data_IF_155509242063
#
_entry.id   IF_155509242063
#
_cell.length_a   1.000
_cell.length_b   1.000
_cell.length_c   1.000
_cell.angle_alpha   90.00
_cell.angle_beta   90.00
_cell.angle_gamma   90.00
#
_symmetry.space_group_name_H-M   'P 1'
#
loop_
_entity.id
_entity.type
_entity.pdbx_description
1 polymer ?
#
# COMPACT_ATOMS: atom_id res chain seq x y z
N UNK A 1 -4.04 6.13 22.15
CA UNK A 1 -4.08 6.51 21.21
C UNK A 1 -3.13 4.96 20.22
N UNK A 2 -3.59 4.47 18.93
CA UNK A 2 -3.17 3.48 18.30
C UNK A 2 -2.14 4.52 17.55
N UNK A 3 -0.62 3.81 17.31
CA UNK A 3 0.13 4.52 15.90
C UNK A 3 -0.53 3.95 14.25
N UNK A 4 -0.21 4.78 13.50
CA UNK A 4 -0.14 4.87 12.53
C UNK A 4 0.54 3.19 11.99
N UNK A 5 1.52 2.83 12.12
CA UNK A 5 1.91 1.59 11.76
C UNK A 5 1.27 0.62 12.14
N UNK A 6 0.78 0.52 13.32
CA UNK A 6 -0.46 -0.36 14.01
C UNK A 6 -1.37 -0.74 13.25
N UNK A 7 -1.82 0.69 13.14
CA UNK A 7 -3.46 0.64 11.84
C UNK A 7 -3.32 -0.08 10.80
N UNK A 8 -2.36 0.42 10.51
CA UNK A 8 -1.49 -0.15 8.86
C UNK A 8 -1.61 -1.58 8.76
N UNK A 9 -0.41 -2.07 9.57
CA UNK A 9 -0.65 -3.68 9.72
C UNK A 9 -1.85 -4.65 10.49
N UNK A 10 -2.94 -4.11 11.27
CA UNK A 10 -4.06 -4.20 11.39
C UNK A 10 -4.79 -4.34 9.28
N UNK A 11 -4.57 -3.54 9.20
CA UNK A 11 -5.27 -3.59 7.69
C UNK A 11 -4.68 -4.79 6.95
N UNK A 12 -3.86 -5.02 6.33
CA UNK A 12 -3.01 -5.64 5.73
C UNK A 12 -3.43 -6.83 6.53
N UNK A 13 -3.33 -7.66 8.06
CA UNK A 13 -3.51 -8.48 8.53
C UNK A 13 -4.99 -9.03 8.52
N UNK A 14 -5.96 -7.99 8.29
CA UNK A 14 -6.95 -8.03 8.16
C UNK A 14 -7.88 -7.81 6.95
N UNK A 15 -7.15 -8.20 6.38
CA UNK A 15 -7.36 -8.07 4.46
C UNK A 15 -8.30 -7.30 4.31
N UNK A 16 -8.28 -5.46 4.95
CA UNK A 16 -9.57 -4.75 5.10
C UNK A 16 -9.06 -3.13 5.37
N UNK A 17 -9.52 -2.29 4.32
CA UNK A 17 -8.72 -0.92 4.03
C UNK A 17 -9.88 -0.09 4.76
N UNK A 18 -9.20 0.29 6.13
CA UNK A 18 -9.92 1.20 6.99
C UNK A 18 -9.42 2.94 6.69
N UNK A 19 -10.45 3.46 6.28
CA UNK A 19 -9.81 5.41 5.77
C UNK A 19 -10.11 6.24 6.96
N UNK A 20 -10.36 5.44 8.57
CA UNK A 20 -10.67 5.97 9.58
C UNK A 20 -9.32 6.85 10.31
N UNK A 21 -8.27 6.08 9.90
CA UNK A 21 -6.98 6.60 9.84
C UNK A 21 -6.14 7.06 8.79
N UNK A 22 -6.76 7.71 7.89
CA UNK A 22 -6.18 8.32 6.83
C UNK A 22 -6.63 9.62 6.47
N UNK A 23 -5.80 10.49 6.39
CA UNK A 23 -6.60 12.03 6.22
C UNK A 23 -7.16 12.03 4.74
N UNK A 24 -8.20 13.13 5.14
CA UNK A 24 -9.01 13.45 4.15
C UNK A 24 -8.06 13.74 2.65
N UNK A 25 -7.20 14.76 2.71
CA UNK A 25 -6.51 14.62 1.63
C UNK A 25 -5.36 13.96 1.28
N UNK A 26 -5.36 12.84 1.69
CA UNK A 26 -4.38 11.68 1.53
C UNK A 26 -3.63 11.59 0.14
N UNK A 27 -2.41 11.44 -0.21
CA UNK A 27 -2.04 11.42 -1.60
C UNK A 27 -1.29 10.22 -1.35
N UNK A 28 -1.75 9.06 -2.71
CA UNK A 28 -1.66 7.98 -3.21
C UNK A 28 -0.17 8.32 -4.10
N UNK A 29 0.92 7.28 -4.40
CA UNK A 29 1.63 7.23 -5.68
C UNK A 29 1.69 6.22 -5.56
N UNK A 30 1.26 5.59 -7.14
CA UNK A 30 1.12 4.11 -7.32
C UNK A 30 2.01 4.32 -8.44
N UNK A 31 2.84 2.75 -8.81
CA UNK A 31 3.78 2.10 -9.29
C UNK A 31 3.73 2.38 -10.76
N UNK A 32 2.55 2.49 -10.95
CA UNK A 32 1.74 2.64 -12.93
C UNK A 32 1.17 4.15 -12.84
N UNK A 33 1.39 5.07 -12.29
CA UNK A 33 0.79 6.25 -12.87
C UNK A 33 1.71 7.72 -12.53
N UNK A 34 2.57 8.49 -13.32
CA UNK A 34 3.59 9.63 -12.53
C UNK A 34 2.17 10.57 -11.58
N UNK A 35 1.18 11.06 -12.02
CA UNK A 35 0.51 12.06 -11.07
C UNK A 35 -0.41 10.88 -9.85
N UNK A 36 -0.05 11.80 -8.57
CA UNK A 36 -0.67 10.93 -7.19
C UNK A 36 -1.91 11.32 -7.63
N UNK A 37 -2.60 10.14 -7.08
CA UNK A 37 -4.37 10.00 -6.90
C UNK A 37 -4.29 10.66 -5.35
N UNK A 38 -5.05 12.12 -5.65
CA UNK A 38 -5.29 12.82 -4.49
C UNK A 38 -7.27 12.77 -3.76
N UNK A 39 -7.29 12.48 -2.68
CA UNK A 39 -8.52 12.46 -1.81
C UNK A 39 -8.86 11.32 -1.74
N UNK A 40 -9.54 10.82 -0.04
CA UNK A 40 -9.27 10.08 0.08
C UNK A 40 -10.74 8.59 -0.38
N UNK A 41 -11.31 9.04 -1.17
CA UNK A 41 -12.02 8.38 -2.02
C UNK A 41 -11.46 7.64 -3.19
N UNK A 42 -10.88 8.50 -3.93
CA UNK A 42 -9.98 7.66 -4.90
C UNK A 42 -9.06 6.37 -4.52
N UNK A 43 -8.10 7.32 -3.62
CA UNK A 43 -7.07 6.53 -2.77
C UNK A 43 -7.57 5.26 -2.22
N UNK A 44 -9.04 5.56 -1.53
CA UNK A 44 -9.75 4.02 -0.97
C UNK A 44 -9.72 3.16 -1.91
N UNK A 45 -10.21 3.53 -3.06
CA UNK A 45 -10.77 2.47 -4.39
C UNK A 45 -9.25 1.97 -4.90
N UNK A 46 -8.17 2.54 -5.21
CA UNK A 46 -6.84 2.26 -5.73
C UNK A 46 -6.07 1.03 -4.60
N UNK A 47 -6.82 1.26 -3.24
CA UNK A 47 -6.06 0.68 -2.32
C UNK A 47 -6.51 -0.36 -1.73
N UNK A 48 -8.18 -0.96 -2.23
CA UNK A 48 -8.62 -1.69 -2.25
C UNK A 48 -8.47 -2.61 -3.53
N UNK A 49 -8.35 -2.18 -4.50
CA UNK A 49 -7.94 -3.58 -5.40
C UNK A 49 -6.69 -3.65 -5.29
N UNK A 50 -5.46 -2.85 -5.11
CA UNK A 50 -4.10 -3.76 -4.80
C UNK A 50 -4.29 -4.49 -3.32
N UNK A 51 -5.15 -4.43 -2.43
CA UNK A 51 -5.05 -4.92 -1.44
C UNK A 51 -5.62 -6.40 -1.86
N UNK A 52 -6.82 -6.37 -2.72
CA UNK A 52 -7.44 -7.54 -3.51
C UNK A 52 -5.68 -8.22 -4.24
N UNK A 53 -5.49 -7.67 -4.62
CA UNK A 53 -3.70 -8.19 -5.67
C UNK A 53 -2.98 -8.71 -4.52
N UNK A 54 -2.18 -8.25 -4.37
CA UNK A 54 -1.10 -7.78 -3.62
C UNK A 54 -1.01 -8.81 -2.16
N UNK A 55 -1.95 -8.18 -1.41
CA UNK A 55 -2.23 -9.18 -0.03
C UNK A 55 -3.19 -10.28 -0.23
N UNK A 56 -2.40 -11.35 -1.04
CA UNK A 56 -2.78 -12.73 -0.67
C UNK A 56 -1.92 -13.57 0.26
N UNK A 57 -2.26 -14.55 -0.11
CA UNK A 57 -2.17 -15.76 1.14
C UNK A 57 -0.15 -16.13 1.41
N UNK A 58 0.41 -15.44 0.06
CA UNK A 58 2.12 -15.32 0.05
C UNK A 58 2.79 -14.27 0.41
N UNK A 59 1.98 -13.17 1.09
CA UNK A 59 2.37 -11.76 1.18
C UNK A 59 2.65 -11.86 2.46
N UNK A 60 3.99 -11.80 2.50
CA UNK A 60 4.78 -10.99 3.69
C UNK A 60 5.73 -10.15 4.47
N UNK A 61 5.85 -9.69 5.11
CA UNK A 61 6.96 -8.24 4.98
C UNK A 61 8.29 -9.15 5.40
N UNK A 62 9.59 -8.62 5.01
CA UNK A 62 10.68 -8.71 5.31
C UNK A 62 11.52 -8.13 5.90
N UNK A 63 11.07 -6.30 6.36
CA UNK A 63 11.61 -5.18 6.99
C UNK A 63 10.90 -4.66 6.89
N UNK A 64 11.05 -3.97 7.88
CA UNK A 64 10.59 -2.59 8.37
C UNK A 64 11.57 -1.22 8.75
N UNK A 65 11.38 -0.24 8.28
CA UNK A 65 12.39 0.46 9.11
C UNK A 65 11.45 1.82 9.07
N UNK A 66 11.18 2.57 10.20
CA UNK A 66 10.61 3.26 10.82
C UNK A 66 11.26 4.55 11.28
N UNK A 67 11.00 5.54 11.38
CA UNK A 67 11.10 7.11 11.16
C UNK A 67 10.12 7.87 12.08
N UNK A 68 10.61 9.15 12.27
CA UNK A 68 9.79 9.86 12.91
C UNK A 68 8.44 10.47 11.48
N UNK A 69 7.39 10.13 11.93
CA UNK A 69 6.74 10.01 10.87
C UNK A 69 6.26 9.66 9.26
N UNK A 70 7.62 8.57 9.58
CA UNK A 70 7.01 7.73 8.47
C UNK A 70 7.94 6.21 8.23
N UNK A 71 7.19 5.56 7.20
CA UNK A 71 8.00 4.47 7.25
C UNK A 71 8.21 3.38 6.10
N UNK A 72 9.41 2.67 6.07
CA UNK A 72 9.43 1.62 4.54
C UNK A 72 8.87 0.34 5.53
N UNK A 73 7.86 -0.15 5.10
CA UNK A 73 7.57 -1.46 4.93
C UNK A 73 8.01 -2.68 3.70
N UNK A 74 9.11 -3.36 3.71
CA UNK A 74 9.29 -4.56 2.20
C UNK A 74 8.45 -5.48 2.70
N UNK A 75 7.72 -5.84 1.71
CA UNK A 75 7.29 -6.90 1.46
C UNK A 75 7.47 -7.91 0.00
N UNK A 76 7.12 -9.13 0.36
CA UNK A 76 7.02 -10.49 -0.87
C UNK A 76 6.07 -10.71 -1.09
N UNK A 77 5.63 -10.82 -2.29
CA UNK A 77 4.24 -11.92 -2.16
C UNK A 77 4.48 -12.41 -3.76
N UNK A 78 3.70 -12.93 -4.49
CA UNK A 78 3.58 -14.04 -5.66
C UNK A 78 2.24 -14.31 -6.44
N UNK A 79 2.47 -13.95 -7.78
CA UNK A 79 1.15 -14.06 -8.21
C UNK A 79 1.96 -14.33 -9.29
N UNK A 80 0.78 -15.57 -9.62
CA UNK A 80 0.97 -16.49 -10.91
C UNK A 80 2.46 -16.99 -11.20
N UNK A 81 2.85 -17.55 -9.96
CA UNK A 81 4.43 -18.59 -10.48
C UNK A 81 5.72 -16.85 -10.56
N UNK A 82 5.08 -15.82 -10.26
CA UNK A 82 5.43 -14.65 -10.44
C UNK A 82 6.30 -13.69 -9.07
N UNK A 83 7.39 -14.05 -8.50
CA UNK A 83 7.57 -13.44 -7.01
C UNK A 83 7.89 -12.01 -7.50
N UNK A 84 7.17 -11.00 -6.51
CA UNK A 84 7.28 -9.61 -6.57
C UNK A 84 7.74 -9.13 -4.88
N UNK A 85 8.65 -8.12 -5.46
CA UNK A 85 9.19 -7.76 -3.83
C UNK A 85 9.04 -6.10 -4.11
N UNK A 86 8.29 -5.64 -3.04
CA UNK A 86 7.45 -4.17 -2.93
C UNK A 86 8.02 -3.41 -1.91
N UNK A 87 7.67 -2.24 -1.45
CA UNK A 87 7.55 -1.68 -0.46
C UNK A 87 6.67 -0.09 -0.61
N UNK A 88 6.16 -0.21 0.71
CA UNK A 88 5.45 0.35 1.00
C UNK A 88 5.90 1.60 1.62
N UNK A 89 5.89 2.82 1.72
CA UNK A 89 6.11 3.81 1.50
C UNK A 89 5.40 4.96 2.64
N UNK A 90 5.17 4.72 3.62
CA UNK A 90 3.88 5.38 4.65
C UNK A 90 4.23 7.23 4.94
N UNK A 91 3.46 7.95 5.32
CA UNK A 91 4.10 9.08 5.93
C UNK A 91 2.13 9.36 6.27
N UNK A 92 2.73 10.00 7.97
CA UNK A 92 1.37 10.29 9.00
C UNK A 92 1.97 11.37 9.59
N UNK A 93 0.68 12.00 9.70
CA UNK A 93 0.69 13.21 10.50
C UNK A 93 0.85 13.22 12.23
N UNK A 94 0.57 14.52 13.27
CA UNK A 94 0.82 14.34 14.46
C UNK A 94 -0.56 13.60 14.88
N UNK A 95 -1.43 13.74 14.25
CA UNK A 95 -3.13 12.79 14.33
C UNK A 95 -2.89 11.32 14.07
N UNK A 96 -1.86 10.65 14.29
CA UNK A 96 -0.72 9.21 13.30
C UNK A 96 -2.46 9.15 12.34
N UNK A 97 -2.74 9.77 11.26
CA UNK A 97 -3.23 9.84 10.22
C UNK A 97 -2.09 9.83 9.38
N UNK A 98 -2.79 8.62 8.22
CA UNK A 98 -1.79 8.75 6.79
C UNK A 98 -1.87 9.71 5.80
N UNK A 99 -0.98 10.77 5.50
CA UNK A 99 -0.96 12.27 4.57
C UNK A 99 -0.71 11.20 3.18
N UNK A 100 0.33 10.24 3.23
CA UNK A 100 1.18 9.78 1.79
C UNK A 100 1.08 8.89 1.55
N UNK A 101 1.15 7.89 0.66
CA UNK A 101 1.78 6.52 0.59
C UNK A 101 2.00 6.48 -0.53
N UNK A 102 3.34 5.78 -0.62
CA UNK A 102 3.85 5.34 -2.16
C UNK A 102 4.16 3.61 -2.08
N UNK A 103 3.64 3.42 -3.10
CA UNK A 103 3.95 1.60 -3.28
C UNK A 103 5.41 1.45 -4.14
N UNK A 104 6.44 0.99 -4.18
CA UNK A 104 7.25 0.79 -5.33
C UNK A 104 7.30 -0.76 -5.49
N UNK A 105 7.53 -1.17 -6.63
CA UNK A 105 7.63 -2.34 -7.41
C UNK A 105 8.38 -3.04 -8.12
N UNK A 106 9.06 -4.26 -7.64
CA UNK A 106 10.11 -4.41 -9.04
C UNK A 106 9.75 -6.38 -8.31
N UNK A 107 10.32 -7.10 -9.78
CA UNK A 107 11.23 -6.33 -10.87
C UNK A 107 10.09 -6.07 -11.98
N UNK A 108 10.84 -5.59 -12.98
CA UNK A 108 10.02 -5.03 -13.69
C UNK A 108 8.11 -5.97 -14.46
N UNK A 109 8.63 -7.37 -14.62
CA UNK A 109 8.06 -8.60 -15.07
C UNK A 109 6.62 -8.37 -14.23
N UNK A 110 7.18 -8.45 -12.85
CA UNK A 110 6.42 -8.04 -11.66
C UNK A 110 5.26 -7.09 -11.48
N UNK A 111 5.59 -5.83 -12.24
CA UNK A 111 4.75 -4.45 -12.19
C UNK A 111 3.79 -4.49 -13.19
N UNK A 112 4.28 -5.16 -14.50
CA UNK A 112 3.77 -5.03 -15.61
C UNK A 112 1.78 -6.26 -14.94
N UNK A 113 2.50 -7.17 -14.18
CA UNK A 113 1.57 -8.24 -13.82
C UNK A 113 0.57 -7.52 -12.92
N UNK A 114 1.46 -6.71 -11.90
CA UNK A 114 0.29 -6.19 -11.10
C UNK A 114 -0.42 -5.58 -11.56
N UNK A 115 -0.25 -4.74 -12.89
CA UNK A 115 -0.94 -3.40 -13.30
C UNK A 115 -2.12 -4.35 -13.98
N UNK A 116 -1.93 -5.28 -14.77
CA UNK A 116 -3.03 -5.97 -15.71
C UNK A 116 -3.81 -6.44 -14.06
N UNK A 117 -3.16 -6.96 -13.32
CA UNK A 117 -4.30 -7.56 -12.53
C UNK A 117 -5.21 -6.46 -11.90
N UNK A 118 -4.82 -5.62 -11.29
CA UNK A 118 -5.79 -4.19 -10.50
C UNK A 118 -6.61 -3.86 -11.69
N UNK A 119 -6.25 -4.12 -13.07
CA UNK A 119 -7.31 -3.33 -13.49
C UNK A 119 -8.64 -3.95 -13.82
N UNK A 120 -8.64 -5.01 -13.34
CA UNK A 120 -10.20 -6.04 -13.24
C UNK A 120 -10.53 -5.57 -12.02
N UNK A 121 -9.82 -5.27 -11.45
CA UNK A 121 -10.74 -4.50 -9.66
C UNK A 121 -10.85 -3.15 -9.34
N UNK A 122 -10.34 -2.18 -10.94
CA UNK A 122 -10.61 -0.99 -10.81
C UNK A 122 -12.39 -0.42 -11.55
#
# INVERSE_FOLDING_TARGET
>A
MSSAIENWHLCIEKNIVDASFMDQDIEFYSPFVYKPIQGIENVMNYLNAANQVINNKHFKYTDEIVGEGSAFLIFETKIEEIYINGVYYIIWNEEQKLTELRVLIRPFKALTLVAETMSKHL
#
